data_IF_351557091659
#
_entry.id   IF_351557091659
#
_cell.length_a   1.000
_cell.length_b   1.000
_cell.length_c   1.000
_cell.angle_alpha   90.00
_cell.angle_beta   90.00
_cell.angle_gamma   90.00
#
_symmetry.space_group_name_H-M   'P 1'
#
loop_
_entity.id
_entity.type
_entity.pdbx_description
1 polymer ?
#
# COMPACT_ATOMS: atom_id res chain seq x y z
N UNK A 1 -19.28 13.38 19.35
CA UNK A 1 -19.95 12.15 18.70
C UNK A 1 -19.09 12.65 17.27
N UNK A 2 -19.41 13.97 15.98
CA UNK A 2 -18.75 14.51 14.83
C UNK A 2 -17.45 14.01 14.92
N UNK A 3 -17.12 14.78 16.29
CA UNK A 3 -15.45 15.33 16.18
C UNK A 3 -14.55 14.22 16.38
N UNK A 4 -15.62 13.04 17.04
CA UNK A 4 -14.34 12.20 17.31
C UNK A 4 -14.79 11.11 15.98
N UNK A 5 -15.61 11.19 15.20
CA UNK A 5 -15.77 10.48 14.13
C UNK A 5 -14.87 10.74 12.91
N UNK A 6 -15.01 12.00 12.72
CA UNK A 6 -13.67 12.97 11.96
C UNK A 6 -12.18 12.74 12.47
N UNK A 7 -11.82 12.59 13.77
CA UNK A 7 -11.05 12.37 14.30
C UNK A 7 -10.29 10.56 13.78
N UNK A 8 -11.20 10.13 14.37
CA UNK A 8 -11.17 8.51 14.04
C UNK A 8 -10.69 8.26 12.12
N UNK A 9 -11.96 8.78 11.56
CA UNK A 9 -11.69 8.72 10.18
C UNK A 9 -10.02 9.15 9.40
N UNK A 10 -9.75 10.53 9.94
CA UNK A 10 -8.34 11.26 9.95
C UNK A 10 -7.18 9.98 9.92
N UNK A 11 -7.52 10.19 11.43
CA UNK A 11 -6.53 9.21 11.81
C UNK A 11 -5.65 7.76 11.22
N UNK A 12 -7.44 6.99 10.46
CA UNK A 12 -7.64 5.71 9.64
C UNK A 12 -7.22 6.09 8.57
N UNK A 13 -7.32 6.84 7.77
CA UNK A 13 -6.60 7.63 6.31
C UNK A 13 -4.84 7.82 7.12
N UNK A 14 -4.35 8.51 7.36
CA UNK A 14 -3.51 9.12 7.34
C UNK A 14 -2.20 7.97 7.53
N UNK A 15 -2.97 6.65 9.10
CA UNK A 15 -2.32 5.29 9.02
C UNK A 15 -2.44 4.68 8.20
N UNK A 16 -3.51 4.14 7.06
CA UNK A 16 -3.44 3.51 6.08
C UNK A 16 -2.23 4.16 5.09
N UNK A 17 -2.24 5.62 4.90
CA UNK A 17 -0.89 6.01 3.95
C UNK A 17 0.26 6.11 4.30
N UNK A 18 0.59 5.68 5.62
CA UNK A 18 1.92 5.61 6.38
C UNK A 18 2.21 4.17 6.24
N UNK A 19 1.14 3.32 6.23
CA UNK A 19 1.45 1.90 6.56
C UNK A 19 1.17 1.19 4.94
N UNK A 20 1.04 2.17 4.04
CA UNK A 20 0.92 1.44 2.98
C UNK A 20 2.34 1.65 2.37
N UNK A 21 2.67 2.80 2.53
CA UNK A 21 4.73 3.47 1.79
C UNK A 21 5.45 2.64 3.20
N UNK A 22 5.23 2.54 4.55
CA UNK A 22 6.36 1.52 5.42
C UNK A 22 6.29 0.28 4.65
N UNK A 23 5.20 -0.46 4.15
CA UNK A 23 4.93 -1.97 3.84
C UNK A 23 5.42 -2.14 2.26
N UNK A 24 6.01 -1.61 1.66
CA UNK A 24 6.22 -1.58 0.48
C UNK A 24 7.12 -2.47 0.21
N UNK A 25 6.54 -3.35 -0.61
CA UNK A 25 7.92 -5.33 -1.07
C UNK A 25 7.65 -5.87 -0.05
N UNK A 26 6.78 -5.75 0.85
CA UNK A 26 6.52 -6.70 2.01
C UNK A 26 5.67 -7.79 1.69
N UNK A 27 4.85 -8.14 0.76
CA UNK A 27 4.71 -9.47 0.03
C UNK A 27 5.44 -10.16 -0.39
N UNK A 28 6.70 -10.27 -0.82
CA UNK A 28 7.83 -10.99 -1.06
C UNK A 28 8.25 -11.24 -0.13
N UNK A 29 8.43 -12.25 0.79
CA UNK A 29 9.30 -13.48 1.63
C UNK A 29 10.71 -13.34 1.45
N UNK A 30 11.46 -12.92 -0.12
CA UNK A 30 12.61 -12.91 -0.06
C UNK A 30 12.96 -11.72 -0.93
N UNK A 31 12.21 -11.12 -0.07
CA UNK A 31 12.84 -9.64 -0.83
C UNK A 31 14.39 -8.68 -0.46
N UNK A 32 14.82 -9.68 0.95
CA UNK A 32 16.67 -9.30 1.27
C UNK A 32 17.47 -9.98 0.34
N UNK A 33 16.75 -11.11 -0.66
CA UNK A 33 17.52 -11.59 -1.54
C UNK A 33 17.64 -11.02 -2.88
N UNK A 34 16.43 -10.25 -3.03
CA UNK A 34 16.61 -9.73 -4.77
C UNK A 34 17.27 -8.31 -4.35
N UNK A 35 18.11 -8.17 -6.01
CA UNK A 35 18.55 -6.78 -5.83
C UNK A 35 18.45 -6.22 -7.32
N UNK A 36 18.33 -5.30 -7.23
CA UNK A 36 17.82 -4.28 -8.39
C UNK A 36 19.31 -4.29 -9.13
N UNK A 37 19.21 -4.34 -10.62
CA UNK A 37 20.01 -4.21 -11.00
C UNK A 37 20.31 -3.42 -12.01
N UNK A 38 20.57 -2.39 -12.28
CA UNK A 38 20.52 -0.77 -12.73
C UNK A 38 21.81 -0.39 -13.48
N UNK A 39 21.64 0.43 -14.13
CA UNK A 39 23.00 1.18 -15.11
C UNK A 39 23.31 2.80 -14.27
N UNK A 40 24.48 2.97 -14.11
CA UNK A 40 24.91 4.04 -13.54
C UNK A 40 26.06 5.03 -14.78
N UNK A 41 25.74 6.03 -14.47
CA UNK A 41 26.15 6.82 -15.72
C UNK A 41 27.99 7.39 -15.05
N UNK A 42 28.81 7.51 -15.45
CA UNK A 42 30.61 8.12 -15.32
C UNK A 42 30.02 9.21 -14.30
N UNK A 43 28.65 9.72 -14.25
CA UNK A 43 28.33 10.98 -13.31
C UNK A 43 27.57 10.63 -11.70
N UNK A 44 27.75 8.95 -12.08
CA UNK A 44 26.66 8.40 -10.97
C UNK A 44 25.24 8.71 -11.05
N UNK A 45 24.41 9.31 -11.86
CA UNK A 45 22.87 8.88 -12.20
C UNK A 45 22.99 7.70 -12.64
N UNK A 46 21.68 7.18 -12.03
CA UNK A 46 21.22 6.04 -12.11
C UNK A 46 20.06 5.95 -13.28
N UNK A 47 20.47 5.30 -14.56
CA UNK A 47 19.08 4.69 -15.00
C UNK A 47 18.40 4.11 -14.60
N UNK A 48 16.90 4.42 -14.79
CA UNK A 48 15.72 3.58 -14.25
C UNK A 48 15.52 2.44 -15.67
N UNK A 49 16.09 1.54 -15.82
CA UNK A 49 16.15 0.47 -16.20
C UNK A 49 17.62 -0.04 -17.35
N UNK A 50 17.47 -1.36 -17.61
CA UNK A 50 18.66 -2.18 -17.80
C UNK A 50 18.12 -2.81 -19.93
N UNK A 51 19.03 -2.63 -20.85
CA UNK A 51 18.77 -3.77 -21.52
C UNK A 51 18.29 -4.97 -21.47
N UNK A 52 17.04 -5.77 -21.91
CA UNK A 52 17.10 -7.05 -21.67
C UNK A 52 18.69 -8.24 -22.26
N UNK A 53 19.01 -7.71 -22.77
CA UNK A 53 20.52 -8.31 -23.67
C UNK A 53 21.23 -8.27 -22.89
N UNK A 54 22.10 -7.07 -21.94
CA UNK A 54 22.33 -7.58 -20.54
C UNK A 54 22.50 -7.95 -19.49
N UNK A 55 20.99 -8.19 -19.09
CA UNK A 55 20.76 -9.37 -18.59
C UNK A 55 21.07 -11.12 -18.95
N UNK A 56 20.91 -10.95 -20.49
CA UNK A 56 21.30 -12.27 -20.89
C UNK A 56 22.81 -12.33 -20.98
N UNK A 57 23.48 -11.43 -21.10
CA UNK A 57 25.30 -11.54 -20.70
C UNK A 57 25.38 -11.74 -19.68
N UNK A 58 24.58 -11.13 -18.47
CA UNK A 58 25.03 -11.45 -16.85
C UNK A 58 24.59 -13.06 -16.37
N UNK A 59 23.79 -13.56 -17.08
CA UNK A 59 23.58 -14.89 -17.13
C UNK A 59 24.14 -16.05 -17.58
N UNK A 60 25.17 -15.17 -18.26
CA UNK A 60 25.91 -16.55 -18.79
C UNK A 60 27.92 -16.81 -18.28
N UNK A 61 27.52 -15.32 -17.51
CA UNK A 61 28.61 -14.72 -16.54
C UNK A 61 28.54 -15.67 -15.15
N UNK A 62 29.04 -17.09 -14.75
CA UNK A 62 28.85 -17.12 -12.98
C UNK A 62 29.03 -16.22 -12.38
N UNK A 63 28.08 -15.76 -10.92
CA UNK A 63 28.58 -15.18 -9.90
C UNK A 63 28.37 -16.13 -8.68
N UNK A 64 29.23 -15.87 -7.96
CA UNK A 64 29.12 -16.48 -6.86
C UNK A 64 28.29 -16.21 -5.82
N UNK A 65 27.22 -15.03 -5.84
CA UNK A 65 26.86 -13.59 -5.03
C UNK A 65 24.80 -14.22 -5.42
N UNK A 66 24.69 -15.22 -6.80
CA UNK A 66 23.45 -15.20 -7.62
C UNK A 66 23.10 -16.30 -7.77
N UNK A 67 21.79 -16.39 -7.66
CA UNK A 67 21.23 -18.12 -8.22
C UNK A 67 20.66 -17.52 -9.54
N UNK A 68 20.03 -16.45 -9.93
CA UNK A 68 19.21 -16.25 -11.48
C UNK A 68 19.77 -15.11 -11.04
N UNK A 69 19.45 -14.42 -12.35
CA UNK A 69 18.64 -13.23 -13.01
C UNK A 69 17.20 -13.20 -13.35
N UNK A 70 16.42 -12.38 -13.43
CA UNK A 70 15.32 -12.13 -14.14
C UNK A 70 15.44 -10.97 -14.85
N UNK A 71 14.58 -10.72 -15.72
CA UNK A 71 13.87 -9.36 -16.48
C UNK A 71 12.43 -9.30 -16.62
N UNK A 72 12.09 -7.67 -16.27
CA UNK A 72 10.45 -7.75 -16.40
C UNK A 72 10.44 -6.17 -17.45
N UNK A 73 9.65 -6.55 -18.08
CA UNK A 73 8.99 -4.60 -18.84
C UNK A 73 8.28 -4.04 -18.31
N UNK A 74 8.73 -2.63 -18.50
CA UNK A 74 7.81 -1.45 -17.47
C UNK A 74 5.95 -2.06 -17.66
N UNK A 75 5.28 -2.49 -16.75
CA UNK A 75 4.10 -2.43 -16.87
C UNK A 75 3.24 -1.08 -17.76
N UNK A 76 2.69 -1.25 -18.66
CA UNK A 76 1.85 -0.81 -19.43
C UNK A 76 0.34 -1.00 -19.32
N UNK A 77 -0.70 -0.07 -20.27
CA UNK A 77 -1.90 -0.58 -20.55
C UNK A 77 -2.14 -1.12 -22.04
N UNK A 78 -3.07 -2.08 -22.07
CA UNK A 78 -3.16 -2.71 -22.97
C UNK A 78 -4.95 -3.38 -23.62
N UNK A 79 -5.11 -3.25 -24.44
CA UNK A 79 -6.41 -3.91 -24.50
C UNK A 79 -7.12 -5.17 -24.98
N UNK A 80 -8.22 -5.87 -24.55
CA UNK A 80 -7.82 -7.09 -25.21
C UNK A 80 -9.24 -7.40 -25.20
N UNK A 81 -9.66 -8.18 -26.89
CA UNK A 81 -10.75 -8.75 -26.47
C UNK A 81 -10.60 -10.10 -26.30
N UNK A 82 -11.61 -11.01 -25.04
CA UNK A 82 -11.40 -11.99 -24.52
C UNK A 82 -12.71 -12.95 -24.85
N UNK A 83 -12.08 -14.06 -25.19
CA UNK A 83 -13.40 -15.36 -25.67
C UNK A 83 -13.83 -15.31 -24.37
N UNK A 84 -15.47 -15.05 -24.33
CA UNK A 84 -15.59 -15.94 -23.06
C UNK A 84 -16.83 -17.37 -23.29
N UNK A 85 -17.26 -17.12 -24.33
CA UNK A 85 -17.69 -18.51 -25.04
C UNK A 85 -17.52 -18.15 -26.11
N UNK A 86 -17.60 -19.86 -26.92
CA UNK A 86 -17.66 -19.91 -28.33
C UNK A 86 -18.33 -19.05 -29.14
N UNK A 87 -17.42 -18.33 -29.92
CA UNK A 87 -17.69 -16.91 -30.76
C UNK A 87 -17.80 -15.88 -30.01
N UNK A 88 -18.05 -15.72 -29.02
CA UNK A 88 -18.16 -14.59 -28.31
C UNK A 88 -17.42 -13.67 -27.67
N UNK A 89 -16.73 -12.28 -28.25
CA UNK A 89 -15.80 -11.76 -27.22
C UNK A 89 -16.13 -10.38 -26.71
N UNK A 90 -15.86 -10.27 -25.68
CA UNK A 90 -15.71 -8.78 -25.21
C UNK A 90 -14.66 -8.46 -25.04
N UNK A 91 -14.71 -7.22 -25.26
CA UNK A 91 -13.89 -5.93 -25.43
C UNK A 91 -13.34 -5.42 -23.97
N UNK A 92 -12.37 -5.54 -23.47
CA UNK A 92 -11.37 -5.26 -22.02
C UNK A 92 -10.25 -3.96 -22.47
N UNK A 93 -10.51 -2.70 -22.10
CA UNK A 93 -9.67 -1.93 -22.15
C UNK A 93 -8.79 -1.64 -20.72
N UNK A 94 -7.83 -0.60 -21.11
CA UNK A 94 -6.81 -0.31 -19.99
C UNK A 94 -6.37 -1.68 -19.05
N UNK A 95 -6.00 -2.99 -19.44
CA UNK A 95 -5.98 -3.95 -18.56
C UNK A 95 -3.82 -3.36 -18.60
N UNK A 96 -3.55 -3.18 -17.40
CA UNK A 96 -2.12 -3.24 -16.94
C UNK A 96 -1.96 -4.60 -16.98
N UNK A 97 -0.70 -4.25 -17.97
CA UNK A 97 0.04 -5.71 -18.02
C UNK A 97 1.80 -5.47 -18.01
N UNK A 98 2.20 -6.67 -17.49
CA UNK A 98 3.61 -6.22 -17.48
C UNK A 98 4.20 -7.42 -18.02
N UNK A 99 5.16 -7.40 -19.15
CA UNK A 99 6.11 -8.77 -19.58
C UNK A 99 6.98 -9.06 -18.52
N UNK A 100 7.57 -10.19 -18.71
CA UNK A 100 8.20 -11.12 -17.46
C UNK A 100 8.46 -12.34 -18.57
N UNK A 101 10.20 -12.66 -17.83
CA UNK A 101 10.51 -14.16 -18.61
C UNK A 101 10.75 -15.19 -17.23
N UNK A 102 11.04 -16.36 -18.02
CA UNK A 102 10.29 -17.46 -17.60
C UNK A 102 10.93 -17.71 -15.97
N UNK A 103 12.28 -16.85 -15.67
CA UNK A 103 12.85 -17.06 -13.92
C UNK A 103 11.98 -16.25 -13.27
N UNK A 104 11.12 -15.14 -13.71
CA UNK A 104 10.63 -14.31 -12.59
C UNK A 104 9.94 -14.98 -11.38
N UNK A 105 9.15 -16.34 -12.06
CA UNK A 105 8.61 -16.71 -10.61
C UNK A 105 9.57 -17.17 -9.77
N UNK A 106 10.69 -17.38 -9.53
CA UNK A 106 12.23 -17.75 -9.14
C UNK A 106 12.64 -16.81 -8.10
N UNK A 107 12.72 -15.32 -8.53
CA UNK A 107 12.76 -14.47 -7.90
C UNK A 107 11.73 -14.03 -7.33
N UNK A 108 10.77 -13.67 -7.74
CA UNK A 108 9.38 -13.14 -6.98
C UNK A 108 8.40 -14.15 -6.37
N UNK A 109 8.73 -15.10 -6.33
CA UNK A 109 7.56 -16.47 -6.00
C UNK A 109 6.04 -15.92 -5.84
N UNK A 110 5.27 -16.02 -6.81
CA UNK A 110 3.76 -15.18 -6.86
C UNK A 110 3.42 -16.93 -6.65
N UNK A 111 2.13 -16.80 -6.14
CA UNK A 111 1.78 -17.70 -5.17
C UNK A 111 0.76 -17.91 -6.43
N UNK A 112 0.60 -19.39 -6.91
CA UNK A 112 -0.50 -20.04 -8.24
C UNK A 112 -1.60 -20.81 -7.57
N UNK A 113 -2.47 -20.21 -8.14
CA UNK A 113 -3.91 -20.58 -7.78
C UNK A 113 -4.47 -21.23 -8.90
N UNK A 114 -4.09 -20.90 -10.04
CA UNK A 114 -4.24 -22.45 -10.91
C UNK A 114 -3.97 -22.28 -12.14
N UNK A 115 -3.66 -23.73 -12.70
CA UNK A 115 -3.00 -23.55 -13.91
C UNK A 115 -1.40 -23.86 -13.60
N UNK A 116 -0.45 -23.64 -14.06
CA UNK A 116 1.09 -23.99 -14.60
C UNK A 116 2.05 -22.98 -14.58
N UNK A 117 3.27 -22.22 -14.54
CA UNK A 117 4.16 -21.65 -14.48
C UNK A 117 5.25 -22.35 -15.44
N UNK A 118 5.22 -23.38 -15.66
CA UNK A 118 6.25 -24.53 -16.33
C UNK A 118 5.37 -24.26 -18.13
N UNK A 119 3.92 -24.47 -17.86
CA UNK A 119 3.65 -24.31 -19.45
C UNK A 119 3.20 -23.16 -19.65
N UNK A 120 3.30 -22.26 -19.10
CA UNK A 120 3.25 -20.86 -19.28
C UNK A 120 4.63 -20.29 -20.22
N UNK A 121 5.71 -20.96 -19.38
CA UNK A 121 6.96 -20.78 -20.15
C UNK A 121 7.03 -20.93 -21.19
N UNK A 122 6.91 -22.19 -21.78
CA UNK A 122 6.93 -22.45 -22.77
C UNK A 122 5.75 -22.50 -24.09
N UNK A 123 4.85 -21.63 -23.35
CA UNK A 123 3.97 -21.68 -24.53
C UNK A 123 4.11 -19.96 -25.01
N UNK A 124 4.40 -20.05 -26.45
CA UNK A 124 4.51 -18.42 -27.04
C UNK A 124 2.99 -17.84 -26.70
N UNK A 125 2.97 -16.96 -26.32
CA UNK A 125 1.72 -15.28 -25.82
C UNK A 125 1.23 -16.46 -24.81
N UNK A 126 2.32 -16.33 -23.83
CA UNK A 126 1.38 -16.63 -22.48
C UNK A 126 0.55 -15.92 -21.80
N UNK A 127 -0.02 -15.87 -21.09
CA UNK A 127 -0.81 -14.99 -20.34
C UNK A 127 -1.29 -15.76 -19.01
N UNK A 128 -0.66 -14.92 -17.69
CA UNK A 128 -1.27 -15.29 -16.12
C UNK A 128 -1.82 -14.01 -16.00
N UNK A 129 -3.25 -14.46 -15.69
CA UNK A 129 -4.05 -13.48 -14.59
C UNK A 129 -4.01 -13.46 -13.24
N UNK A 130 -3.87 -11.88 -12.92
CA UNK A 130 -4.40 -12.20 -11.44
C UNK A 130 -5.75 -12.76 -11.31
N UNK A 131 -6.19 -13.14 -9.42
CA UNK A 131 -7.36 -13.40 -9.32
C UNK A 131 -8.62 -12.15 -9.68
N UNK A 132 -7.84 -11.10 -9.26
CA UNK A 132 -9.22 -9.61 -9.21
C UNK A 132 -9.40 -9.97 -10.93
N UNK A 133 -8.71 -10.35 -11.76
CA UNK A 133 -8.75 -9.79 -13.08
C UNK A 133 -9.74 -11.25 -13.95
N UNK A 134 -9.26 -12.36 -13.31
CA UNK A 134 -9.83 -13.79 -13.79
C UNK A 134 -11.23 -13.74 -12.99
N UNK A 135 -11.51 -13.25 -11.86
CA UNK A 135 -13.12 -13.15 -11.45
C UNK A 135 -13.65 -12.02 -11.96
N UNK A 136 -13.44 -10.67 -12.44
CA UNK A 136 -13.89 -9.69 -13.21
C UNK A 136 -14.13 -10.30 -14.64
N UNK A 137 -13.50 -10.74 -15.32
CA UNK A 137 -13.85 -11.59 -16.80
C UNK A 137 -14.97 -12.90 -16.77
N UNK A 138 -14.68 -13.79 -15.88
CA UNK A 138 -14.91 -15.01 -15.60
C UNK A 138 -15.82 -15.46 -14.68
N UNK A 139 -15.66 -14.49 -13.72
CA UNK A 139 -16.69 -14.80 -12.56
C UNK A 139 -16.02 -15.81 -11.75
N UNK A 140 -17.02 -16.60 -10.56
CA UNK A 140 -16.00 -17.71 -9.55
C UNK A 140 -16.25 -18.98 -10.01
N UNK A 141 -16.96 -19.44 -10.60
CA UNK A 141 -17.73 -20.52 -11.32
C UNK A 141 -16.65 -21.23 -12.40
N UNK A 142 -16.27 -19.95 -13.83
CA UNK A 142 -15.85 -20.75 -14.82
C UNK A 142 -14.30 -20.74 -14.77
N UNK A 143 -13.64 -21.88 -15.43
CA UNK A 143 -12.17 -21.79 -15.24
C UNK A 143 -11.70 -20.98 -16.42
N UNK A 144 -10.74 -20.43 -16.39
CA UNK A 144 -10.29 -19.50 -17.34
C UNK A 144 -8.69 -19.77 -17.97
N UNK A 145 -8.00 -21.08 -17.73
CA UNK A 145 -7.07 -22.39 -18.14
C UNK A 145 -7.31 -22.23 -19.87
N UNK A 146 -6.19 -21.96 -20.87
CA UNK A 146 -6.87 -22.39 -21.99
C UNK A 146 -7.62 -21.57 -22.69
N UNK A 147 -8.41 -20.51 -22.26
CA UNK A 147 -9.07 -19.60 -22.94
C UNK A 147 -7.94 -18.64 -23.65
N UNK A 148 -8.67 -17.86 -24.65
CA UNK A 148 -8.01 -16.79 -25.57
C UNK A 148 -8.17 -15.33 -25.21
N UNK A 149 -7.33 -14.56 -25.34
CA UNK A 149 -7.20 -13.05 -25.46
C UNK A 149 -6.88 -12.49 -26.52
N UNK A 150 -7.48 -11.83 -27.14
CA UNK A 150 -6.62 -11.21 -28.73
C UNK A 150 -6.46 -9.41 -28.30
N UNK A 151 -4.84 -9.15 -28.21
CA UNK A 151 -4.83 -8.11 -28.19
C UNK A 151 -5.14 -6.84 -29.30
N UNK A 152 -5.75 -6.11 -29.10
CA UNK A 152 -6.29 -5.37 -30.01
C UNK A 152 -5.79 -3.56 -30.41
N UNK A 153 -4.81 -3.54 -29.26
CA UNK A 153 -3.85 -2.21 -29.88
C UNK A 153 -2.65 -2.62 -29.76
N UNK A 154 -1.85 -2.84 -31.07
CA UNK A 154 -0.67 -2.49 -30.96
C UNK A 154 0.21 -1.30 -30.80
N UNK A 155 1.43 -1.35 -29.54
CA UNK A 155 2.48 -0.64 -29.03
C UNK A 155 3.29 -0.39 -30.06
N UNK A 156 3.73 -0.86 -31.35
CA UNK A 156 4.76 -0.24 -32.17
C UNK A 156 3.83 -0.62 -33.57
N UNK A 157 3.59 0.94 -33.88
CA UNK A 157 3.29 0.40 -35.62
C UNK A 157 4.75 0.94 -36.14
N UNK A 158 5.03 0.30 -36.66
CA UNK A 158 6.23 0.35 -37.87
C UNK A 158 6.01 1.07 -38.99
N UNK A 159 6.37 2.11 -39.36
CA UNK A 159 5.95 3.14 -40.40
C UNK A 159 5.62 2.09 -41.51
N UNK A 160 5.98 0.81 -41.98
CA UNK A 160 6.03 0.34 -43.22
C UNK A 160 5.00 -1.09 -43.04
N UNK A 161 4.50 -1.08 -42.05
CA UNK A 161 3.35 -2.82 -41.83
C UNK A 161 1.64 -2.19 -42.24
N UNK A 162 1.37 -2.96 -43.24
CA UNK A 162 0.06 -2.91 -44.15
C UNK A 162 -1.11 -3.04 -42.59
N UNK A 163 -2.06 -2.67 -42.53
CA UNK A 163 -2.64 -3.34 -40.93
C UNK A 163 -3.18 -4.97 -41.19
N UNK A 164 -2.17 -5.49 -40.88
CA UNK A 164 -2.81 -6.82 -40.43
C UNK A 164 -4.07 -6.91 -39.41
N UNK A 165 -5.23 -6.89 -40.58
CA UNK A 165 -6.53 -7.91 -39.71
C UNK A 165 -6.45 -9.33 -39.24
N UNK A 166 -5.99 -9.39 -38.11
CA UNK A 166 -6.19 -9.91 -37.33
C UNK A 166 -5.32 -9.72 -35.86
N UNK A 167 -5.90 -9.36 -34.81
CA UNK A 167 -5.20 -9.51 -33.70
C UNK A 167 -4.00 -10.95 -33.28
N UNK A 168 -3.60 -10.34 -32.46
CA UNK A 168 -2.52 -11.22 -31.74
C UNK A 168 -3.08 -12.19 -30.29
N UNK A 169 -3.27 -13.53 -31.06
CA UNK A 169 -3.91 -14.36 -29.91
C UNK A 169 -3.27 -14.90 -28.60
N UNK A 170 -3.18 -14.42 -27.59
CA UNK A 170 -3.08 -14.76 -26.19
C UNK A 170 -3.50 -16.50 -25.80
N UNK A 171 -3.18 -17.09 -24.86
CA UNK A 171 -3.71 -18.29 -24.23
C UNK A 171 -3.78 -17.69 -22.66
N UNK A 172 -4.58 -18.05 -21.65
CA UNK A 172 -4.32 -17.72 -20.44
C UNK A 172 -3.83 -19.36 -19.89
N UNK A 173 -2.89 -19.28 -19.18
CA UNK A 173 -1.95 -20.51 -19.16
C UNK A 173 -2.08 -20.57 -17.25
N UNK A 174 -1.90 -19.36 -16.49
CA UNK A 174 -2.27 -19.45 -15.23
C UNK A 174 -3.01 -18.43 -14.38
N UNK A 175 -3.64 -18.39 -12.96
CA UNK A 175 -3.87 -17.40 -12.50
C UNK A 175 -3.04 -17.70 -11.21
N UNK A 176 -2.56 -16.37 -10.65
CA UNK A 176 -1.77 -16.14 -9.52
C UNK A 176 -3.14 -15.32 -8.69
N UNK A 177 -2.13 -15.51 -7.08
CA UNK A 177 -2.53 -14.14 -6.39
C UNK A 177 -2.48 -12.59 -6.71
N UNK A 178 -3.75 -11.93 -6.34
CA UNK A 178 -3.09 -10.74 -6.58
C UNK A 178 -1.81 -10.09 -6.06
N UNK A 179 -1.47 -9.41 -6.97
CA UNK A 179 0.24 -8.84 -6.55
C UNK A 179 -0.08 -6.87 -6.10
N UNK A 180 0.16 -6.79 -4.71
CA UNK A 180 -0.63 -5.57 -3.64
C UNK A 180 0.14 -4.43 -4.65
N UNK A 181 -0.43 -3.30 -4.23
CA UNK A 181 -0.33 -2.16 -5.27
C UNK A 181 0.82 -1.17 -4.73
N UNK A 182 1.27 -1.55 -3.64
CA UNK A 182 2.13 -1.12 -2.60
C UNK A 182 3.60 -2.05 -2.79
N UNK A 183 3.76 -1.92 -4.06
CA UNK A 183 5.38 -2.45 -4.66
C UNK A 183 6.11 -1.56 -5.34
N UNK A 184 7.32 -1.39 -5.37
CA UNK A 184 7.87 -1.15 -6.14
C UNK A 184 8.27 -1.96 -7.50
N UNK A 185 8.13 -2.38 -7.64
CA UNK A 185 8.01 -3.83 -8.86
C UNK A 185 6.93 -2.97 -10.01
N UNK A 186 5.75 -2.65 -9.63
CA UNK A 186 4.83 -2.28 -10.62
C UNK A 186 4.82 -1.06 -10.16
N UNK A 187 5.41 -0.34 -9.83
CA UNK A 187 5.85 1.39 -9.18
C UNK A 187 3.96 1.94 -8.88
N UNK A 188 3.71 1.13 -8.04
CA UNK A 188 2.08 1.40 -7.11
C UNK A 188 1.52 1.35 -8.15
N UNK A 189 1.12 0.37 -9.29
CA UNK A 189 -0.05 0.27 -10.35
C UNK A 189 -0.44 -1.35 -9.95
N UNK A 190 -2.04 -1.12 -10.38
CA UNK A 190 -2.34 -2.45 -9.70
C UNK A 190 -2.20 -3.18 -11.52
N UNK A 191 -1.67 -4.28 -10.54
CA UNK A 191 -1.45 -5.30 -12.12
C UNK A 191 -2.43 -5.62 -12.06
N UNK A 192 -2.90 -6.24 -13.57
CA UNK A 192 -3.92 -6.98 -13.86
C UNK A 192 -3.32 -8.38 -14.44
N UNK A 193 -2.45 -8.72 -15.12
CA UNK A 193 -1.82 -9.42 -15.77
C UNK A 193 0.05 -9.55 -16.36
N UNK A 194 0.39 -10.72 -16.26
CA UNK A 194 1.69 -10.89 -16.63
C UNK A 194 1.81 -11.37 -18.36
N UNK A 195 2.54 -11.24 -19.12
CA UNK A 195 2.56 -11.69 -20.44
C UNK A 195 4.07 -12.56 -20.09
N UNK A 196 4.52 -13.91 -21.01
CA UNK A 196 5.17 -14.57 -20.84
C UNK A 196 5.47 -15.00 -22.65
N UNK A 197 6.77 -14.82 -23.28
CA UNK A 197 7.15 -15.31 -24.24
C UNK A 197 6.24 -14.27 -26.14
N UNK A 198 6.20 -12.92 -25.02
CA UNK A 198 5.11 -11.98 -25.86
C UNK A 198 5.69 -11.85 -27.37
N UNK A 199 5.33 -12.09 -28.59
CA UNK A 199 5.75 -12.08 -29.69
C UNK A 199 5.84 -10.62 -30.26
N UNK A 200 4.79 -9.76 -29.51
CA UNK A 200 5.01 -7.80 -29.94
C UNK A 200 5.33 -7.88 -28.87
N UNK A 201 6.24 -7.92 -27.65
CA UNK A 201 6.80 -7.48 -26.37
C UNK A 201 8.14 -7.10 -26.45
N UNK A 202 8.46 -6.24 -25.34
CA UNK A 202 10.28 -5.10 -25.81
C UNK A 202 10.77 -6.59 -25.58
N UNK A 203 11.07 -7.83 -24.71
CA UNK A 203 12.00 -8.68 -24.86
C UNK A 203 12.60 -9.11 -26.42
N UNK A 204 11.19 -9.17 -27.21
CA UNK A 204 11.88 -9.98 -28.71
C UNK A 204 12.60 -8.35 -29.20
N UNK A 205 11.98 -7.20 -29.22
CA UNK A 205 12.90 -5.99 -29.85
C UNK A 205 13.94 -5.61 -29.28
N UNK A 206 14.14 -5.71 -27.97
CA UNK A 206 15.30 -5.44 -27.44
C UNK A 206 16.43 -6.03 -27.93
N UNK A 207 16.89 -7.35 -28.98
CA UNK A 207 17.73 -7.89 -29.50
C UNK A 207 18.33 -6.94 -30.63
N UNK A 208 17.54 -6.12 -31.21
CA UNK A 208 18.01 -5.21 -32.44
C UNK A 208 18.49 -3.73 -32.07
N UNK A 209 18.34 -3.24 -30.79
CA UNK A 209 18.43 -1.70 -30.74
C UNK A 209 18.97 -1.61 -29.52
N UNK A 210 19.49 -2.49 -28.30
CA UNK A 210 19.72 -2.28 -27.02
C UNK A 210 19.15 -0.87 -26.28
N UNK A 211 18.08 -0.65 -26.38
CA UNK A 211 17.09 0.14 -26.16
C UNK A 211 17.12 -0.51 -24.38
N UNK A 212 16.78 0.32 -23.39
CA UNK A 212 16.87 0.40 -22.63
C UNK A 212 14.84 -0.01 -22.26
N UNK A 213 14.32 -1.04 -21.88
CA UNK A 213 12.81 -0.45 -21.39
C UNK A 213 12.15 -1.47 -20.57
N UNK A 214 12.77 -2.49 -19.24
CA UNK A 214 12.52 -2.58 -18.60
C UNK A 214 13.46 -3.00 -17.17
N UNK A 215 13.23 -3.74 -15.70
CA UNK A 215 14.16 -3.90 -14.89
C UNK A 215 14.79 -5.06 -14.76
N UNK A 216 16.12 -5.44 -14.46
CA UNK A 216 16.86 -6.56 -13.90
C UNK A 216 16.91 -6.79 -12.82
N UNK A 217 16.69 -7.83 -12.55
CA UNK A 217 16.59 -8.33 -10.79
C UNK A 217 17.63 -9.27 -10.98
N UNK A 218 18.34 -9.07 -9.55
CA UNK A 218 18.98 -10.75 -9.09
C UNK A 218 18.22 -11.54 -7.86
N UNK A 219 18.30 -12.60 -7.58
CA UNK A 219 17.79 -13.41 -6.62
C UNK A 219 19.85 -14.16 -6.16
N UNK A 220 19.58 -13.79 -4.84
CA UNK A 220 21.16 -13.89 -4.25
C UNK A 220 20.84 -15.12 -3.60
N UNK A 221 22.33 -15.51 -3.44
CA UNK A 221 22.06 -16.75 -1.99
C UNK A 221 22.27 -16.23 -1.05
N UNK A 222 21.83 -16.91 0.06
CA UNK A 222 21.43 -17.12 1.62
C UNK A 222 22.99 -16.29 2.24
N UNK A 223 22.98 -15.32 2.67
CA UNK A 223 24.19 -14.60 3.24
C UNK A 223 25.15 -13.45 2.57
N UNK A 224 24.20 -13.55 1.11
CA UNK A 224 24.74 -12.58 0.10
C UNK A 224 24.26 -11.52 0.27
N UNK A 225 25.13 -10.33 -0.09
CA UNK A 225 24.40 -8.84 -0.51
C UNK A 225 24.46 -8.16 -1.67
N UNK A 226 23.50 -7.28 -2.01
CA UNK A 226 23.76 -6.29 -3.22
C UNK A 226 25.36 -5.86 -3.15
N UNK A 227 25.73 -5.29 -2.21
CA UNK A 227 27.01 -4.30 -2.08
C UNK A 227 27.96 -5.44 -2.97
N UNK A 228 27.93 -6.85 -1.87
CA UNK A 228 28.98 -7.60 -2.31
C UNK A 228 29.04 -8.02 -4.27
N UNK A 229 27.78 -7.95 -4.62
CA UNK A 229 27.43 -7.68 -5.97
C UNK A 229 27.83 -7.20 -7.01
N UNK A 230 27.35 -5.50 -6.23
CA UNK A 230 28.14 -4.33 -7.03
C UNK A 230 29.27 -4.67 -6.88
N UNK A 231 30.23 -4.52 -5.86
CA UNK A 231 31.68 -5.06 -5.78
C UNK A 231 32.57 -5.94 -6.74
N UNK A 232 31.37 -6.87 -6.68
CA UNK A 232 31.70 -8.08 -8.25
C UNK A 232 31.67 -7.27 -9.86
N UNK A 233 30.50 -6.72 -10.06
CA UNK A 233 30.72 -5.50 -11.37
C UNK A 233 31.41 -5.11 -11.17
N UNK A 234 32.05 -3.79 -10.23
CA UNK A 234 33.42 -2.90 -10.46
C UNK A 234 34.31 -3.43 -10.72
N UNK A 235 34.54 -4.97 -10.55
CA UNK A 235 35.69 -5.42 -10.35
C UNK A 235 36.07 -5.99 -12.07
N UNK A 236 34.56 -6.44 -12.51
CA UNK A 236 34.94 -6.76 -13.89
C UNK A 236 35.01 -5.64 -15.09
N UNK A 237 34.16 -4.41 -14.99
CA UNK A 237 34.31 -3.62 -15.17
C UNK A 237 33.64 -3.33 -16.32
N UNK A 238 32.57 -4.36 -16.78
CA UNK A 238 31.52 -4.32 -17.62
C UNK A 238 31.04 -2.60 -18.15
N UNK A 239 31.39 -2.51 -19.20
CA UNK A 239 31.18 -1.20 -19.74
C UNK A 239 29.72 -1.10 -20.83
N UNK A 240 28.56 -0.25 -20.65
CA UNK A 240 27.72 -0.32 -21.80
C UNK A 240 27.48 1.13 -21.81
N UNK A 241 27.74 1.48 -23.79
CA UNK A 241 26.77 2.51 -23.64
C UNK A 241 25.63 2.05 -24.43
N UNK A 242 24.94 3.39 -23.52
CA UNK A 242 23.62 4.08 -23.82
C UNK A 242 23.54 5.47 -24.28
N UNK A 243 23.15 5.64 -25.93
CA UNK A 243 23.13 6.88 -26.43
C UNK A 243 24.16 7.56 -26.17
N UNK A 244 25.42 7.36 -26.86
CA UNK A 244 26.63 7.64 -27.12
C UNK A 244 27.26 8.01 -25.16
N UNK A 245 26.58 7.39 -24.10
CA UNK A 245 26.84 8.02 -22.95
C UNK A 245 27.46 6.03 -22.30
N UNK A 246 29.31 6.42 -21.77
CA UNK A 246 29.36 4.96 -21.33
C UNK A 246 28.44 4.76 -19.82
N UNK A 247 28.42 3.63 -19.96
CA UNK A 247 27.47 3.39 -18.60
C UNK A 247 28.20 2.15 -17.88
N UNK A 248 28.04 2.30 -16.52
CA UNK A 248 28.44 0.62 -15.86
C UNK A 248 27.07 0.08 -15.03
N UNK A 249 27.64 -0.89 -14.49
CA UNK A 249 26.20 -2.04 -14.13
C UNK A 249 26.35 -1.99 -12.98
N UNK A 250 25.50 -1.20 -11.82
CA UNK A 250 25.37 -1.62 -10.55
C UNK A 250 24.68 -2.69 -9.87
N UNK A 251 24.23 -2.79 -8.90
CA UNK A 251 23.65 -3.60 -7.69
C UNK A 251 23.18 -3.13 -6.81
N UNK A 252 21.55 -3.27 -6.60
CA UNK A 252 21.48 -2.07 -5.29
C UNK A 252 20.61 -3.34 -4.57
N UNK A 253 19.72 -2.97 -3.19
CA UNK A 253 18.82 -4.21 -2.67
C UNK A 253 17.65 -3.48 -3.08
N UNK A 254 16.55 -4.42 -3.31
CA UNK A 254 15.79 -4.42 -4.05
C UNK A 254 14.62 -3.57 -3.44
N UNK A 255 14.13 -2.03 -4.31
CA UNK A 255 13.46 -1.35 -3.93
C UNK A 255 14.23 0.29 -2.88
N UNK A 256 15.56 0.00 -2.69
CA UNK A 256 16.49 0.93 -2.58
C UNK A 256 16.50 2.23 -3.16
N UNK A 257 16.17 2.36 -4.39
CA UNK A 257 16.18 3.58 -5.21
C UNK A 257 14.68 4.10 -5.22
N UNK A 258 13.69 3.24 -5.01
CA UNK A 258 12.22 3.92 -3.99
C UNK A 258 12.39 4.71 -2.64
N UNK A 259 13.27 4.07 -1.82
CA UNK A 259 13.38 4.71 -0.40
C UNK A 259 14.38 6.16 -0.26
N UNK A 260 15.38 5.96 -0.90
CA UNK A 260 16.76 6.82 -1.07
C UNK A 260 16.37 7.91 -1.90
N UNK A 261 15.65 7.96 -3.17
CA UNK A 261 15.32 8.78 -3.89
C UNK A 261 13.80 9.56 -4.03
N UNK A 262 12.92 9.18 -3.29
CA UNK A 262 11.42 9.25 -3.06
C UNK A 262 11.75 10.62 -1.48
N UNK A 263 10.35 11.01 -1.33
CA UNK A 263 10.35 11.97 -0.78
C UNK A 263 9.40 10.43 0.57
N UNK A 264 9.05 9.44 -0.45
CA UNK A 264 8.04 8.91 0.49
C UNK A 264 8.38 8.39 1.99
N UNK A 265 9.66 8.14 2.40
CA UNK A 265 9.56 7.52 3.07
C UNK A 265 9.62 9.04 4.65
N UNK A 266 9.85 10.30 4.44
CA UNK A 266 9.29 11.35 5.52
C UNK A 266 8.25 11.78 4.79
N UNK A 267 7.21 11.50 4.16
CA UNK A 267 5.45 11.41 3.92
C UNK A 267 5.11 10.59 4.72
N UNK A 268 5.42 8.90 4.84
CA UNK A 268 4.86 8.06 5.74
C UNK A 268 5.17 8.81 7.37
N UNK A 269 6.25 8.79 7.68
CA UNK A 269 6.71 9.67 9.21
C UNK A 269 5.71 10.46 8.99
N UNK A 270 5.73 11.76 8.55
CA UNK A 270 4.61 13.30 8.45
C UNK A 270 3.38 12.63 8.88
N UNK A 271 2.85 12.01 7.76
CA UNK A 271 1.12 11.44 7.75
C UNK A 271 0.68 10.67 9.20
N UNK A 272 1.82 9.92 9.87
CA UNK A 272 1.67 8.85 10.96
C UNK A 272 1.60 10.36 12.43
N UNK A 273 2.44 11.10 12.09
CA UNK A 273 2.44 12.22 13.65
C UNK A 273 1.13 12.73 13.55
N UNK A 274 0.85 13.43 12.04
CA UNK A 274 -0.40 14.27 11.62
C UNK A 274 -1.83 13.06 12.14
N UNK A 275 -1.62 12.35 12.06
CA UNK A 275 -2.66 11.34 12.08
C UNK A 275 -2.88 11.62 13.96
N UNK A 276 -1.73 11.23 14.75
CA UNK A 276 -1.73 11.14 15.45
C UNK A 276 -2.25 12.37 16.16
N UNK A 277 -1.76 13.04 16.27
CA UNK A 277 -2.15 14.62 16.48
C UNK A 277 -3.86 14.92 16.77
N UNK A 278 -4.63 14.88 15.29
CA UNK A 278 -5.87 14.57 15.19
C UNK A 278 -6.44 14.14 15.94
N UNK A 279 -6.11 12.33 15.94
CA UNK A 279 -6.51 12.13 17.43
C UNK A 279 -6.81 12.00 18.64
N UNK A 280 -5.12 12.55 18.88
CA UNK A 280 -5.67 13.16 20.14
C UNK A 280 -6.07 14.21 20.22
N UNK A 281 -6.63 15.25 19.67
CA UNK A 281 -7.53 16.49 19.70
C UNK A 281 -8.97 15.53 19.74
N UNK A 282 -9.28 14.81 18.89
CA UNK A 282 -10.49 13.84 18.83
C UNK A 282 -11.09 13.44 20.45
N UNK A 283 -10.03 12.93 20.76
CA UNK A 283 -9.95 12.26 22.40
C UNK A 283 -9.97 13.26 23.64
N UNK A 284 -8.95 14.36 23.08
CA UNK A 284 -8.82 15.50 24.02
C UNK A 284 -10.75 16.02 23.78
N UNK A 285 -11.18 16.22 23.01
CA UNK A 285 -12.97 16.63 22.61
C UNK A 285 -13.32 15.71 23.36
N UNK A 286 -13.26 14.74 23.24
CA UNK A 286 -14.19 13.35 23.75
C UNK A 286 -14.44 13.43 25.33
N UNK A 287 -12.82 13.77 26.07
CA UNK A 287 -12.31 14.03 27.07
C UNK A 287 -13.18 15.11 28.14
N UNK A 288 -13.22 16.29 27.30
CA UNK A 288 -13.63 17.43 27.55
C UNK A 288 -15.88 16.99 27.64
N UNK A 289 -16.56 16.17 26.48
CA UNK A 289 -16.88 16.34 26.64
C UNK A 289 -17.78 15.60 27.96
N UNK A 290 -16.95 14.84 28.43
CA UNK A 290 -17.21 13.49 29.48
C UNK A 290 -17.05 14.16 31.05
N UNK A 291 -16.49 15.24 30.83
CA UNK A 291 -16.39 16.03 31.99
C UNK A 291 -16.84 16.66 31.75
N UNK A 292 -17.68 17.81 31.06
CA UNK A 292 -18.80 18.62 31.17
C UNK A 292 -19.53 17.70 31.66
N UNK A 293 -20.33 16.72 30.90
CA UNK A 293 -21.49 15.89 31.84
C UNK A 293 -21.57 15.87 33.15
N UNK A 294 -19.72 15.47 33.30
CA UNK A 294 -19.87 14.82 34.54
C UNK A 294 -20.31 15.83 35.87
N UNK A 295 -19.55 17.32 35.39
CA UNK A 295 -19.35 18.11 36.27
C UNK A 295 -21.46 18.69 35.92
N UNK A 296 -21.76 18.89 35.28
CA UNK A 296 -23.12 19.12 35.38
C UNK A 296 -24.44 18.28 35.61
N UNK A 297 -24.04 17.05 35.98
CA UNK A 297 -24.41 16.16 37.20
C UNK A 297 -23.53 15.47 38.35
N UNK A 298 -22.37 16.83 38.89
CA UNK A 298 -22.15 16.28 40.16
C UNK A 298 -23.01 16.33 41.41
N UNK A 299 -23.83 16.89 41.30
CA UNK A 299 -25.34 17.10 42.53
C UNK A 299 -26.06 15.65 42.38
N UNK A 300 -25.98 15.12 41.47
CA UNK A 300 -26.52 13.38 41.33
C UNK A 300 -25.41 12.94 41.92
N UNK A 301 -24.16 12.48 41.15
CA UNK A 301 -23.20 11.85 41.97
C UNK A 301 -22.91 12.11 43.67
N UNK A 302 -23.24 13.02 44.10
CA UNK A 302 -23.16 13.26 45.63
C UNK A 302 -23.76 13.00 46.18
N UNK A 303 -24.96 12.74 45.91
CA UNK A 303 -26.12 12.84 46.31
C UNK A 303 -26.11 10.64 46.47
N UNK A 304 -25.57 10.44 45.05
CA UNK A 304 -25.69 8.76 45.15
C UNK A 304 -24.42 7.77 46.22
N UNK A 305 -23.24 9.21 46.19
CA UNK A 305 -22.43 8.67 46.77
C UNK A 305 -22.92 8.56 48.65
N UNK A 306 -23.94 9.63 48.70
CA UNK A 306 -23.99 9.69 50.26
C UNK A 306 -25.04 8.56 50.50
N UNK A 307 -25.51 7.99 49.77
CA UNK A 307 -26.72 6.66 49.73
C UNK A 307 -25.72 5.54 49.68
N UNK A 308 -24.59 5.91 49.61
CA UNK A 308 -23.56 4.22 49.26
C UNK A 308 -23.05 3.39 48.50
N UNK A 309 -23.27 4.71 47.19
CA UNK A 309 -22.78 3.82 46.29
C UNK A 309 -21.33 3.96 45.66
N UNK A 310 -20.47 3.13 45.49
CA UNK A 310 -19.20 3.26 45.07
C UNK A 310 -18.40 3.65 44.55
N UNK A 311 -17.39 3.77 44.19
CA UNK A 311 -16.60 4.28 42.93
C UNK A 311 -16.98 3.65 41.51
N UNK A 312 -16.13 2.41 41.72
CA UNK A 312 -16.71 1.24 41.06
C UNK A 312 -18.21 1.41 40.17
N UNK A 313 -19.46 1.73 40.80
CA UNK A 313 -20.34 1.79 40.37
C UNK A 313 -20.55 3.05 39.70
N UNK A 314 -19.94 4.40 39.57
CA UNK A 314 -19.71 5.34 39.01
C UNK A 314 -19.02 5.60 37.61
N UNK A 315 -17.75 4.33 38.34
CA UNK A 315 -16.90 4.17 36.95
C UNK A 315 -17.82 3.39 36.09
N UNK A 316 -18.46 2.16 36.01
CA UNK A 316 -18.82 1.26 35.42
C UNK A 316 -20.00 1.99 34.69
N UNK A 317 -20.56 3.37 35.05
CA UNK A 317 -22.38 4.05 33.96
C UNK A 317 -20.94 4.89 33.65
N UNK A 318 -20.21 5.76 33.78
CA UNK A 318 -19.53 6.20 32.79
C UNK A 318 -18.71 5.48 31.61
N UNK A 319 -17.59 4.33 32.25
CA UNK A 319 -17.06 3.73 31.14
C UNK A 319 -18.12 3.27 29.71
N UNK A 320 -19.89 2.62 30.51
CA UNK A 320 -20.30 2.06 29.30
C UNK A 320 -21.12 3.55 28.43
N UNK A 321 -21.35 4.69 29.29
CA UNK A 321 -21.33 5.61 28.44
C UNK A 321 -20.73 5.93 27.50
N UNK A 322 -19.16 6.18 27.72
CA UNK A 322 -17.99 6.12 26.96
C UNK A 322 -17.94 5.20 26.00
N UNK A 323 -18.10 3.74 25.99
CA UNK A 323 -18.14 2.78 24.87
C UNK A 323 -19.33 3.23 23.99
N UNK A 324 -20.75 3.38 24.37
CA UNK A 324 -22.01 3.70 23.54
C UNK A 324 -21.37 4.60 22.82
N UNK A 325 -21.00 5.64 23.12
CA UNK A 325 -20.88 7.09 22.49
C UNK A 325 -19.39 6.87 21.52
N UNK A 326 -18.56 5.73 21.65
CA UNK A 326 -17.56 5.41 20.76
C UNK A 326 -18.06 4.52 19.62
N UNK A 327 -18.54 3.73 20.24
CA UNK A 327 -19.55 2.63 19.46
C UNK A 327 -20.02 3.42 18.23
N UNK A 328 -21.55 4.19 18.60
CA UNK A 328 -22.07 5.07 17.64
C UNK A 328 -21.07 6.05 16.48
N UNK A 329 -19.52 6.70 17.50
CA UNK A 329 -18.69 7.04 16.31
C UNK A 329 -17.83 6.18 15.33
N UNK A 330 -18.01 5.39 15.66
CA UNK A 330 -17.53 4.54 15.06
C UNK A 330 -18.35 3.80 13.89
N UNK A 331 -19.39 3.41 14.20
CA UNK A 331 -20.44 3.71 12.90
C UNK A 331 -20.66 4.67 12.37
N UNK A 332 -20.81 5.83 12.44
CA UNK A 332 -20.74 6.93 11.70
C UNK A 332 -19.36 7.49 10.55
N UNK A 333 -18.71 6.93 11.32
CA UNK A 333 -16.96 6.84 10.58
C UNK A 333 -17.35 6.00 9.55
N UNK A 334 -17.70 4.64 9.83
CA UNK A 334 -18.12 3.67 8.46
C UNK A 334 -18.55 4.16 7.46
N UNK A 335 -19.47 5.10 7.74
CA UNK A 335 -20.39 5.57 7.04
C UNK A 335 -19.85 6.98 6.28
N UNK A 336 -19.10 7.29 6.42
CA UNK A 336 -18.32 8.51 6.32
C UNK A 336 -16.95 7.92 5.40
N UNK A 337 -16.47 6.41 5.47
CA UNK A 337 -15.40 5.99 4.83
C UNK A 337 -16.41 5.60 3.26
N UNK A 338 -17.54 5.01 3.45
CA UNK A 338 -18.58 4.48 2.28
C UNK A 338 -18.53 5.74 1.43
N UNK A 339 -18.81 7.26 2.03
CA UNK A 339 -19.14 8.13 1.18
C UNK A 339 -18.33 9.16 0.27
N UNK A 340 -16.79 8.92 1.37
CA UNK A 340 -15.88 9.70 1.09
C UNK A 340 -14.65 8.43 -0.06
N UNK A 341 -14.89 7.58 0.22
CA UNK A 341 -13.86 6.66 -0.32
C UNK A 341 -13.49 6.61 -1.87
N UNK A 342 -14.83 7.05 -2.35
CA UNK A 342 -14.74 7.21 -3.82
C UNK A 342 -13.67 8.00 -4.52
N UNK A 343 -13.77 9.47 -3.69
CA UNK A 343 -12.82 10.52 -3.41
C UNK A 343 -11.67 11.02 -3.36
N UNK A 344 -11.21 9.38 -2.52
CA UNK A 344 -9.61 8.97 -2.00
C UNK A 344 -8.84 8.71 -2.65
N UNK A 345 -8.81 9.30 -4.09
CA UNK A 345 -7.66 8.93 -5.01
C UNK A 345 -6.42 9.96 -5.22
N UNK A 346 -5.36 9.97 -4.36
CA UNK A 346 -4.41 11.40 -4.51
C UNK A 346 -3.31 10.69 -5.49
N UNK A 347 -2.82 11.79 -6.52
CA UNK A 347 -1.78 11.46 -6.71
C UNK A 347 -0.67 12.10 -5.83
N UNK A 348 0.09 11.36 -5.37
CA UNK A 348 1.29 11.40 -4.52
C UNK A 348 2.76 10.96 -5.39
N UNK A 349 3.37 12.24 -5.76
CA UNK A 349 4.64 12.25 -6.55
C UNK A 349 4.66 11.45 -7.18
N UNK A 350 3.80 11.35 -8.39
CA UNK A 350 3.24 10.82 -9.77
C UNK A 350 3.04 9.35 -9.47
N UNK A 351 2.74 8.81 -8.43
CA UNK A 351 2.07 7.55 -7.69
C UNK A 351 0.61 8.25 -7.52
N UNK A 352 -0.24 6.99 -8.13
CA UNK A 352 -1.62 7.14 -7.72
C UNK A 352 -1.79 6.29 -6.36
N UNK A 353 -1.87 6.93 -5.35
CA UNK A 353 -2.44 6.11 -3.97
C UNK A 353 -4.03 5.78 -4.38
N UNK A 354 -4.43 4.62 -4.57
CA UNK A 354 -5.57 4.29 -4.46
C UNK A 354 -5.94 3.91 -3.01
N UNK A 355 -7.19 4.38 -2.34
CA UNK A 355 -7.39 3.87 -1.07
C UNK A 355 -8.24 2.67 -1.24
N UNK A 356 -7.91 1.47 -1.62
CA UNK A 356 -8.57 0.04 -0.90
C UNK A 356 -10.18 0.28 0.37
N UNK A 357 -11.06 0.67 0.03
CA UNK A 357 -11.98 0.84 0.79
C UNK A 357 -11.73 -0.14 1.63
N UNK A 358 -11.55 -1.59 1.04
CA UNK A 358 -12.36 -2.78 2.66
C UNK A 358 -11.00 -3.04 3.05
N UNK A 359 -9.83 -2.55 2.93
CA UNK A 359 -8.81 -2.03 3.49
C UNK A 359 -8.87 -1.68 4.97
N UNK A 360 -9.00 -0.45 4.49
CA UNK A 360 -9.25 0.59 5.36
C UNK A 360 -10.25 0.55 6.35
N UNK A 361 -11.34 -0.24 6.08
CA UNK A 361 -12.34 -0.65 6.73
C UNK A 361 -11.81 -1.72 8.00
N UNK A 362 -11.32 -2.59 7.60
CA UNK A 362 -10.56 -3.64 8.25
C UNK A 362 -9.87 -2.82 9.17
N UNK A 363 -8.33 -1.91 8.96
CA UNK A 363 -7.91 -1.42 9.59
C UNK A 363 -8.18 -0.36 10.37
N UNK A 364 -9.48 0.15 10.03
CA UNK A 364 -10.68 1.09 11.46
C UNK A 364 -10.91 0.60 12.21
N UNK A 365 -11.13 -0.99 11.97
CA UNK A 365 -11.83 -1.53 12.77
C UNK A 365 -10.98 -2.49 14.01
N UNK A 366 -9.75 -2.66 13.23
CA UNK A 366 -8.73 -2.96 14.33
C UNK A 366 -7.93 -1.92 15.65
N UNK A 367 -8.10 -0.71 14.98
CA UNK A 367 -7.66 0.75 15.60
C UNK A 367 -9.20 0.78 16.83
N UNK A 368 -9.89 0.36 16.51
CA UNK A 368 -11.43 0.33 17.68
C UNK A 368 -10.68 0.02 18.62
N UNK A 369 -10.45 -1.29 18.81
CA UNK A 369 -9.63 -1.96 20.24
C UNK A 369 -9.27 -0.92 20.66
N UNK A 370 -8.04 -0.28 20.67
CA UNK A 370 -6.75 0.55 21.05
C UNK A 370 -7.21 1.63 21.62
N UNK A 371 -8.67 2.55 20.34
CA UNK A 371 -9.48 3.68 20.72
C UNK A 371 -10.39 3.15 21.91
N UNK A 372 -11.12 2.24 22.07
CA UNK A 372 -11.46 1.88 23.24
C UNK A 372 -10.56 2.05 24.79
N UNK A 373 -9.69 1.38 24.55
CA UNK A 373 -8.54 1.42 25.86
C UNK A 373 -8.17 2.79 26.11
N UNK A 374 -7.72 3.87 25.01
CA UNK A 374 -7.40 5.13 25.37
C UNK A 374 -8.83 5.32 25.98
N UNK A 375 -10.26 5.03 25.56
CA UNK A 375 -11.25 6.38 26.09
C UNK A 375 -11.37 5.20 27.51
N UNK A 376 -11.10 3.86 27.84
CA UNK A 376 -11.44 3.37 28.97
C UNK A 376 -9.80 4.20 30.00
N UNK A 377 -9.04 3.93 29.66
CA UNK A 377 -7.79 5.30 30.61
C UNK A 377 -8.09 6.30 30.75
N UNK A 378 -9.23 7.02 30.12
CA UNK A 378 -9.85 8.43 29.55
C UNK A 378 -10.66 8.33 31.09
N UNK A 379 -11.31 7.68 31.20
CA UNK A 379 -12.50 7.23 32.03
C UNK A 379 -12.20 7.26 33.69
N UNK A 380 -10.88 6.49 33.67
CA UNK A 380 -10.39 6.09 34.85
C UNK A 380 -10.00 7.02 35.50
N UNK A 381 -8.67 7.94 34.56
CA UNK A 381 -8.47 9.28 34.94
C UNK A 381 -9.27 10.36 35.39
N UNK A 382 -10.62 10.21 34.68
CA UNK A 382 -11.96 10.88 35.22
C UNK A 382 -12.33 10.70 36.52
N UNK A 383 -12.84 9.54 36.65
CA UNK A 383 -13.20 9.01 38.43
C UNK A 383 -11.97 9.44 39.47
N UNK A 384 -10.51 8.94 39.22
CA UNK A 384 -9.71 9.30 40.04
C UNK A 384 -10.01 10.33 40.67
N UNK A 385 -9.93 11.70 39.36
CA UNK A 385 -10.06 12.96 39.70
C UNK A 385 -11.23 13.70 40.47
N UNK A 386 -12.52 12.52 40.63
CA UNK A 386 -13.71 12.52 40.97
C UNK A 386 -13.37 12.38 42.69
N UNK A 387 -12.54 11.66 42.71
CA UNK A 387 -12.30 10.57 44.13
C UNK A 387 -11.88 11.55 45.04
N UNK A 388 -10.93 12.75 44.72
CA UNK A 388 -10.19 13.63 45.29
C UNK A 388 -10.54 14.99 45.25
N UNK A 389 -11.81 14.72 44.96
CA UNK A 389 -12.68 16.34 44.96
C UNK A 389 -13.50 16.18 46.35
N UNK A 390 -13.28 16.98 47.35
CA UNK A 390 -14.14 16.91 48.60
C UNK A 390 -15.55 16.92 48.29
N UNK A 391 -16.29 16.02 49.19
CA UNK A 391 -17.59 16.01 48.71
C UNK A 391 -18.41 17.06 49.35
N UNK A 392 -17.58 17.94 50.09
CA UNK A 392 -18.72 19.77 50.49
C UNK A 392 -18.49 20.24 49.42
N UNK A 393 -17.92 20.31 48.28
CA UNK A 393 -17.64 21.33 47.46
C UNK A 393 -18.73 20.80 46.02
N UNK A 394 -19.03 19.87 46.59
CA UNK A 394 -20.10 19.53 45.48
C UNK A 394 -21.59 18.92 45.75
N UNK A 395 -21.40 19.30 47.17
CA UNK A 395 -23.29 19.36 47.32
C UNK A 395 -23.55 20.89 47.47
N UNK A 396 -22.65 22.11 47.71
CA UNK A 396 -23.10 23.68 48.12
C UNK A 396 -22.74 24.58 46.83
N UNK A 397 -22.42 23.93 45.58
CA UNK A 397 -22.46 25.04 44.49
C UNK A 397 -21.23 25.74 44.98
N UNK A 398 -20.04 25.53 45.16
CA UNK A 398 -19.58 26.51 45.65
C UNK A 398 -19.18 27.94 44.71
N UNK A 399 -19.39 28.85 45.44
CA UNK A 399 -18.45 30.33 44.85
C UNK A 399 -16.96 29.52 44.79
N UNK A 400 -16.66 29.80 43.24
CA UNK A 400 -15.65 29.19 43.02
C UNK A 400 -14.49 29.85 42.84
N UNK A 401 -14.01 29.50 44.36
CA UNK A 401 -12.33 30.05 44.69
C UNK A 401 -11.43 29.99 43.31
N UNK A 402 -11.31 30.89 42.55
CA UNK A 402 -10.11 30.48 41.39
C UNK A 402 -8.88 30.20 41.60
N UNK A 403 -8.76 29.27 41.75
CA UNK A 403 -7.68 28.46 42.29
C UNK A 403 -7.22 28.26 40.68
N UNK A 404 -5.96 28.65 40.24
CA UNK A 404 -4.99 28.62 38.88
C UNK A 404 -5.48 27.05 38.69
N UNK A 405 -6.51 27.30 37.28
CA UNK A 405 -6.85 26.82 36.05
C UNK A 405 -5.22 26.77 35.08
N UNK A 406 -3.99 26.19 35.43
CA UNK A 406 -2.74 26.34 34.16
C UNK A 406 -3.35 25.59 32.77
N UNK A 407 -4.17 24.26 33.50
CA UNK A 407 -4.45 23.71 32.32
C UNK A 407 -5.51 24.28 31.69
N UNK A 408 -6.39 24.43 32.22
CA UNK A 408 -7.87 25.23 31.70
C UNK A 408 -7.53 26.52 30.53
N UNK A 409 -6.55 27.13 30.92
CA UNK A 409 -5.54 28.37 29.92
C UNK A 409 -5.12 28.16 29.23
N UNK A 410 -4.42 26.61 29.65
CA UNK A 410 -3.54 26.30 27.76
C UNK A 410 -4.49 25.47 26.68
N UNK A 411 -6.03 25.07 26.95
CA UNK A 411 -6.54 24.52 26.48
C UNK A 411 -7.29 25.23 25.72
N UNK A 412 -8.09 26.76 26.52
CA UNK A 412 -8.43 27.40 25.96
C UNK A 412 -7.71 28.43 24.79
N UNK A 413 -6.72 28.31 25.32
CA UNK A 413 -5.55 29.28 24.05
C UNK A 413 -5.35 28.64 22.61
N UNK A 414 -5.38 26.76 23.12
CA UNK A 414 -6.22 26.02 21.57
C UNK A 414 -7.15 26.60 20.65
N UNK A 415 -7.96 26.64 21.18
CA UNK A 415 -9.67 26.64 21.16
C UNK A 415 -10.21 28.20 20.74
N UNK A 416 -9.71 29.12 21.40
CA UNK A 416 -10.13 30.44 20.87
C UNK A 416 -8.99 31.24 20.44
N UNK A 417 -8.15 31.04 19.34
CA UNK A 417 -8.10 31.90 18.53
C UNK A 417 -8.63 32.51 16.98
N UNK A 418 -10.27 31.81 17.48
CA UNK A 418 -10.80 32.40 16.09
C UNK A 418 -12.11 32.77 16.98
N UNK A 419 -11.93 34.20 17.82
CA UNK A 419 -13.27 34.47 18.02
C UNK A 419 -13.08 36.19 17.87
#
# INVERSE_FOLDING_TARGET
IVGLSVGILCFSICLYCSRFISEVDSCFSNKELIADINLCTTRGDLYSGIPATTIEELRKLRFDEVQDFTFTVYPRERSYNVEIKEGKELPYDHLMTMEVDSLFRKVFTPRILQGSWEVASNTPNAIILTRSLAKRIFGESENPIGKRMILTQRLFTAPDTTPRTGGIAYTIQAVIEDIPLNTSLSFLEKLDMLTLNDSEGTLQFNGRNNMTGGFGFALLHPGKTARKLEARFRSINMKHHIYDEETAITASPFGEEFWDKSIAPYFAGITMIVGLLILLTGLLNFFHFLMGTFLNRNREYGIRKVMGSGNQQLFYQLFVQSVIIAFIAFLFTFCLIEIISPYLNFNLFNYVLIIEKNLLFIQTAEYMVFILFLCMILCFITVLRIHYTPIQTEIHGSEIKRHKHGMRNILCLLYTSDA
#
